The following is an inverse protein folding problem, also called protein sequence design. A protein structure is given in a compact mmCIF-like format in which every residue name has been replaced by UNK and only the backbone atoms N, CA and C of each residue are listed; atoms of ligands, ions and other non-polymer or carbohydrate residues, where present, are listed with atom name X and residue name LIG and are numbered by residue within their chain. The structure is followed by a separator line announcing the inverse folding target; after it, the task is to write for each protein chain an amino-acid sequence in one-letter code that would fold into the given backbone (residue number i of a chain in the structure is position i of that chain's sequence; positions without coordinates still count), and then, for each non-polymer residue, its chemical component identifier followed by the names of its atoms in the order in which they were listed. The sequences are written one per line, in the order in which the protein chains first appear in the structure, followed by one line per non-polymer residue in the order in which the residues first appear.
data_IF_679346665347
#
_entry.id   IF_679346665347
#
_cell.length_a   1.000
_cell.length_b   1.000
_cell.length_c   1.000
_cell.angle_alpha   90.00
_cell.angle_beta   90.00
_cell.angle_gamma   90.00
#
_symmetry.space_group_name_H-M   'P 1'
#
loop_
_entity.id
_entity.type
_entity.pdbx_description
1 polymer ?
#
# COMPACT_ATOMS: atom_id res chain seq x y z
N UNK A 1 38.85 23.80 -42.50
CA UNK A 1 38.63 22.87 -41.44
C UNK A 1 39.08 21.94 -41.31
N UNK A 2 39.89 21.44 -40.26
CA UNK A 2 40.66 20.27 -39.98
C UNK A 2 39.74 18.83 -39.66
N UNK A 3 40.38 17.37 -40.17
CA UNK A 3 38.99 16.66 -39.33
C UNK A 3 39.32 16.32 -38.06
N UNK A 4 40.59 16.83 -37.33
CA UNK A 4 41.02 16.96 -36.09
C UNK A 4 39.80 17.56 -34.85
N UNK A 5 38.99 19.32 -35.82
CA UNK A 5 38.73 19.91 -35.23
C UNK A 5 36.75 19.68 -34.90
N UNK A 6 36.63 18.15 -35.87
CA UNK A 6 35.31 18.01 -36.09
C UNK A 6 35.04 16.82 -35.19
N UNK A 7 35.90 16.29 -34.82
CA UNK A 7 36.17 14.85 -33.95
C UNK A 7 36.15 15.57 -32.29
N UNK A 8 36.44 16.61 -32.24
CA UNK A 8 36.52 16.61 -30.42
C UNK A 8 35.03 17.78 -30.60
N UNK A 9 34.32 18.19 -31.14
CA UNK A 9 33.16 18.48 -30.80
C UNK A 9 32.11 17.83 -30.47
N UNK A 10 31.72 16.63 -31.47
CA UNK A 10 30.95 15.72 -31.55
C UNK A 10 31.14 14.96 -29.98
N UNK A 11 32.25 14.67 -29.38
CA UNK A 11 32.08 14.02 -28.33
C UNK A 11 32.16 14.73 -27.01
N UNK A 12 32.52 16.04 -27.59
CA UNK A 12 32.65 17.17 -26.02
C UNK A 12 31.29 17.39 -25.56
N UNK A 13 30.17 17.91 -26.60
CA UNK A 13 29.14 18.47 -26.22
C UNK A 13 28.15 17.13 -25.63
N UNK A 14 28.33 15.94 -26.36
CA UNK A 14 27.49 14.74 -25.86
C UNK A 14 28.11 14.24 -24.54
N UNK A 15 29.33 14.18 -24.16
CA UNK A 15 29.82 14.16 -22.61
C UNK A 15 29.60 15.17 -21.80
N UNK A 16 29.15 16.53 -21.72
CA UNK A 16 28.15 17.43 -21.72
C UNK A 16 27.10 17.25 -21.76
N UNK A 17 26.34 17.24 -22.47
CA UNK A 17 24.57 16.31 -21.92
C UNK A 17 24.65 15.49 -21.15
N UNK A 18 25.28 14.56 -21.82
CA UNK A 18 25.63 13.26 -20.30
C UNK A 18 25.38 14.19 -18.86
N UNK A 19 26.70 14.65 -18.85
CA UNK A 19 26.63 15.29 -17.23
C UNK A 19 25.73 15.90 -16.66
N UNK A 20 25.18 17.00 -17.89
CA UNK A 20 24.21 17.81 -17.81
C UNK A 20 22.70 16.90 -17.22
N UNK A 21 21.75 15.82 -18.25
CA UNK A 21 21.57 14.29 -17.81
C UNK A 21 21.23 13.60 -16.78
N UNK A 22 22.60 13.71 -16.21
CA UNK A 22 23.07 13.05 -14.72
C UNK A 22 22.94 14.30 -13.76
N UNK A 23 23.05 15.33 -13.93
CA UNK A 23 22.61 16.38 -13.16
C UNK A 23 21.56 17.20 -12.98
N UNK A 24 20.35 16.73 -13.64
CA UNK A 24 19.16 16.88 -14.03
C UNK A 24 18.25 16.74 -12.62
N UNK A 25 17.56 17.81 -12.05
CA UNK A 25 16.61 17.43 -10.45
C UNK A 25 15.91 16.10 -11.25
N UNK A 26 16.33 14.91 -10.83
CA UNK A 26 14.92 13.86 -10.86
C UNK A 26 13.46 14.39 -10.71
N UNK A 27 12.81 14.15 -11.62
CA UNK A 27 11.43 14.65 -11.25
C UNK A 27 11.20 13.64 -10.27
N UNK A 28 10.52 13.94 -9.27
CA UNK A 28 9.47 12.60 -7.89
C UNK A 28 8.32 12.88 -8.47
N UNK A 29 8.66 11.68 -9.73
CA UNK A 29 7.23 11.30 -10.27
C UNK A 29 6.72 10.49 -9.33
N UNK A 30 5.21 11.48 -8.62
CA UNK A 30 4.22 10.92 -7.61
C UNK A 30 3.39 10.12 -8.54
N UNK A 31 3.66 8.28 -8.14
CA UNK A 31 3.51 7.02 -8.66
C UNK A 31 1.57 7.50 -7.82
N UNK A 32 0.88 8.00 -7.60
CA UNK A 32 -0.81 8.03 -7.61
C UNK A 32 -1.50 7.37 -8.34
N UNK A 33 -1.72 6.06 -7.88
CA UNK A 33 -2.95 5.27 -8.67
C UNK A 33 -4.21 5.58 -8.18
N UNK A 34 -4.87 6.60 -9.36
CA UNK A 34 -6.13 7.01 -9.06
C UNK A 34 -7.27 5.78 -8.75
N UNK A 35 -6.82 5.00 -9.18
CA UNK A 35 -7.83 3.45 -8.87
C UNK A 35 -8.20 3.54 -7.28
N UNK A 36 -6.97 3.85 -6.73
CA UNK A 36 -7.24 3.56 -5.34
C UNK A 36 -7.40 4.91 -4.87
N UNK A 37 -8.99 4.23 -4.02
CA UNK A 37 -9.30 5.62 -2.92
C UNK A 37 -9.06 5.11 -1.80
N UNK A 38 -8.78 6.54 -0.89
CA UNK A 38 -8.30 6.69 0.50
C UNK A 38 -9.00 7.54 1.43
N UNK A 39 -9.34 7.51 2.22
CA UNK A 39 -10.17 8.41 3.15
C UNK A 39 -9.22 9.51 3.14
N UNK A 40 -9.77 10.92 3.52
CA UNK A 40 -9.50 12.03 3.52
C UNK A 40 -9.06 12.44 5.26
N UNK A 41 -8.36 12.99 5.36
CA UNK A 41 -8.15 12.99 7.29
C UNK A 41 -8.22 14.43 7.49
N UNK A 42 -8.64 14.90 8.52
CA UNK A 42 -8.90 16.29 8.89
C UNK A 42 -7.28 16.57 9.60
N UNK A 43 -7.11 18.31 9.98
CA UNK A 43 -6.43 18.43 10.76
C UNK A 43 -6.12 17.99 11.76
N UNK A 44 -6.86 17.24 12.50
CA UNK A 44 -7.02 16.63 13.87
C UNK A 44 -6.82 14.73 13.57
N UNK A 45 -6.81 14.50 12.38
CA UNK A 45 -6.32 13.16 12.40
C UNK A 45 -7.47 12.35 12.52
N UNK A 46 -8.41 12.91 12.24
CA UNK A 46 -10.03 12.13 12.03
C UNK A 46 -10.45 11.82 10.62
N UNK A 47 -10.85 10.65 10.45
CA UNK A 47 -11.71 10.88 9.10
C UNK A 47 -12.82 9.78 9.06
N UNK A 48 -13.99 10.16 9.02
CA UNK A 48 -15.31 9.40 8.51
C UNK A 48 -15.43 9.35 7.13
N UNK A 49 -15.98 8.11 6.55
CA UNK A 49 -16.70 7.59 5.45
C UNK A 49 -17.35 6.24 5.24
N UNK A 50 -18.09 6.22 4.90
CA UNK A 50 -19.48 5.57 4.79
C UNK A 50 -18.94 4.43 3.02
N UNK A 51 -18.48 3.14 3.40
CA UNK A 51 -18.39 2.73 2.31
C UNK A 51 -18.35 1.40 1.92
N UNK A 52 -19.37 0.61 1.10
CA UNK A 52 -19.54 -0.85 0.94
C UNK A 52 -18.64 -1.75 0.31
N UNK A 53 -18.38 -2.70 0.97
CA UNK A 53 -17.47 -4.01 0.33
C UNK A 53 -17.99 -4.62 -0.66
N UNK A 54 -17.82 -4.84 -2.26
CA UNK A 54 -18.37 -5.62 -3.35
C UNK A 54 -17.87 -6.68 -3.35
N UNK A 55 -19.07 -7.60 -3.49
CA UNK A 55 -18.29 -8.94 -4.17
C UNK A 55 -17.82 -9.50 -4.85
N UNK A 56 -16.66 -10.58 -5.24
CA UNK A 56 -15.96 -11.10 -5.92
C UNK A 56 -16.73 -10.66 -7.41
N UNK A 57 -15.70 -10.25 -8.03
CA UNK A 57 -15.63 -10.04 -9.93
C UNK A 57 -15.97 -11.16 -10.30
N UNK A 58 -16.04 -11.10 -11.62
CA UNK A 58 -16.23 -12.86 -12.15
C UNK A 58 -14.68 -13.18 -12.69
N UNK A 59 -15.05 -14.58 -11.93
CA UNK A 59 -13.48 -15.17 -12.56
C UNK A 59 -12.63 -15.03 -11.29
N UNK A 60 -13.10 -14.21 -10.54
CA UNK A 60 -12.37 -14.22 -8.80
C UNK A 60 -13.09 -14.91 -7.91
N UNK A 61 -12.58 -15.92 -7.06
CA UNK A 61 -13.27 -16.48 -5.76
C UNK A 61 -13.71 -15.81 -4.94
N UNK A 62 -12.61 -14.70 -4.36
CA UNK A 62 -12.69 -14.25 -3.30
C UNK A 62 -12.82 -12.55 -3.63
N UNK A 63 -13.54 -11.79 -2.97
CA UNK A 63 -13.81 -10.40 -2.80
C UNK A 63 -12.58 -9.72 -2.10
N UNK A 64 -11.71 -10.12 -1.70
CA UNK A 64 -10.04 -9.57 -1.49
C UNK A 64 -9.21 -10.28 -1.73
N UNK A 65 -8.03 -9.47 -2.31
CA UNK A 65 -6.58 -9.92 -2.42
C UNK A 65 -5.58 -9.44 -1.06
N UNK A 66 -5.11 -10.35 -0.82
CA UNK A 66 -3.80 -10.46 -0.01
C UNK A 66 -2.44 -10.41 -0.75
N UNK A 67 -1.37 -9.39 -0.51
CA UNK A 67 -0.72 -9.10 -0.80
C UNK A 67 0.48 -8.66 0.62
N UNK A 68 1.47 -9.10 0.40
CA UNK A 68 2.77 -8.68 1.53
C UNK A 68 3.46 -7.44 0.64
N UNK A 69 3.89 -6.75 1.47
CA UNK A 69 5.10 -5.62 0.54
C UNK A 69 6.18 -5.07 1.90
N UNK A 70 7.15 -5.27 1.16
CA UNK A 70 8.15 -4.39 2.27
C UNK A 70 8.47 -3.12 1.90
N UNK A 71 8.43 -1.97 3.05
CA UNK A 71 8.51 -0.28 2.64
C UNK A 71 9.19 -0.07 4.06
N UNK A 72 10.61 0.04 3.44
CA UNK A 72 12.17 0.76 4.50
C UNK A 72 13.10 1.28 3.91
N UNK A 73 13.89 2.15 4.72
CA UNK A 73 14.75 2.63 4.03
C UNK A 73 16.33 2.39 4.24
N UNK A 74 16.94 2.20 3.52
CA UNK A 74 18.03 1.04 3.54
C UNK A 74 19.18 1.97 4.24
N UNK A 75 20.76 1.80 4.36
CA UNK A 75 21.84 2.36 5.18
C UNK A 75 21.80 3.45 4.25
N UNK A 76 21.89 3.32 2.70
CA UNK A 76 22.24 4.32 2.19
C UNK A 76 20.96 5.89 1.89
N UNK A 77 19.83 5.67 3.11
CA UNK A 77 18.96 6.62 2.65
C UNK A 77 17.58 6.81 2.09
N UNK A 78 18.41 5.44 0.69
CA UNK A 78 17.30 5.12 -0.07
C UNK A 78 16.33 4.24 0.31
N UNK A 79 14.86 4.58 -0.20
CA UNK A 79 13.94 3.66 0.22
C UNK A 79 13.67 2.37 -0.75
N UNK A 80 13.28 1.27 -0.50
CA UNK A 80 12.65 0.27 -0.75
C UNK A 80 11.12 0.02 -0.33
N UNK A 81 10.55 0.03 -1.49
CA UNK A 81 9.32 0.27 -1.72
C UNK A 81 8.52 -0.98 -2.19
N UNK A 82 8.52 -2.08 -2.57
CA UNK A 82 8.09 -3.64 -3.00
C UNK A 82 7.13 -4.60 -2.55
N UNK A 83 6.56 -4.81 -3.28
CA UNK A 83 5.67 -6.22 -3.51
C UNK A 83 6.59 -7.54 -2.91
N UNK A 84 6.37 -8.41 -1.62
CA UNK A 84 7.05 -9.49 -1.50
C UNK A 84 6.43 -10.86 -2.44
N UNK A 85 7.60 -11.47 -3.35
CA UNK A 85 7.25 -12.90 -3.17
C UNK A 85 6.87 -14.12 -2.72
N UNK A 86 6.45 -13.69 -1.37
CA UNK A 86 5.70 -14.44 -0.42
C UNK A 86 4.20 -14.24 -0.29
N UNK A 87 3.36 -13.34 -1.37
CA UNK A 87 2.61 -13.28 -1.48
C UNK A 87 2.01 -14.41 -2.53
N UNK A 88 3.04 -14.86 -3.37
CA UNK A 88 2.62 -15.79 -3.92
C UNK A 88 3.27 -17.44 -3.80
N UNK A 89 3.86 -17.61 -2.45
CA UNK A 89 4.15 -18.32 -1.78
C UNK A 89 5.75 -18.86 -2.16
N UNK A 90 6.19 -17.91 -2.62
CA UNK A 90 7.89 -18.28 -3.22
C UNK A 90 8.85 -17.80 -2.01
N UNK A 91 10.05 -17.72 -2.33
CA UNK A 91 10.84 -17.09 -2.00
C UNK A 91 11.41 -15.70 -2.12
N UNK A 92 11.54 -15.09 -0.84
CA UNK A 92 11.54 -13.47 -1.16
C UNK A 92 13.24 -13.48 -0.44
N UNK A 93 13.77 -12.57 -1.63
CA UNK A 93 15.31 -12.14 -1.31
C UNK A 93 15.24 -11.84 0.17
N UNK A 94 14.56 -10.20 0.33
CA UNK A 94 14.18 -9.47 1.65
C UNK A 94 13.96 -10.19 2.72
N UNK A 95 12.98 -10.97 2.79
CA UNK A 95 12.46 -12.49 3.66
C UNK A 95 13.64 -13.09 4.37
N UNK A 96 14.63 -13.69 3.12
CA UNK A 96 15.54 -14.32 3.32
C UNK A 96 17.03 -13.78 4.44
N UNK A 97 17.38 -12.47 3.56
CA UNK A 97 17.66 -11.88 4.73
C UNK A 97 17.74 -11.39 6.16
N UNK A 98 16.19 -11.18 6.14
CA UNK A 98 15.45 -10.76 7.34
C UNK A 98 15.36 -12.17 8.24
N UNK A 99 15.87 -13.61 7.75
CA UNK A 99 16.26 -14.61 8.64
C UNK A 99 17.20 -14.93 9.41
N UNK A 100 18.08 -14.27 8.20
CA UNK A 100 19.42 -14.74 8.82
C UNK A 100 19.80 -13.51 9.46
N UNK A 101 19.42 -12.22 9.73
CA UNK A 101 19.84 -11.48 10.69
C UNK A 101 18.87 -11.56 11.95
N UNK A 102 17.94 -12.41 12.15
CA UNK A 102 17.02 -12.74 13.05
C UNK A 102 17.70 -13.68 14.06
N UNK A 103 18.28 -14.33 13.02
CA UNK A 103 19.19 -15.61 13.43
C UNK A 103 20.58 -15.43 13.69
N UNK A 104 21.10 -14.15 13.78
CA UNK A 104 22.53 -14.19 14.08
C UNK A 104 22.71 -13.78 15.39
N UNK A 105 21.63 -13.56 16.48
CA UNK A 105 21.64 -13.47 17.39
C UNK A 105 21.97 -11.92 17.92
N UNK A 106 22.24 -11.45 17.34
CA UNK A 106 22.78 -9.46 17.74
C UNK A 106 21.53 -8.96 17.35
N UNK A 107 21.53 -8.00 18.58
CA UNK A 107 20.50 -7.13 18.71
C UNK A 107 20.33 -6.23 17.37
N UNK A 108 21.55 -5.71 17.14
CA UNK A 108 21.51 -4.76 16.23
C UNK A 108 20.79 -5.50 14.68
N UNK A 109 20.92 -6.83 14.23
CA UNK A 109 20.65 -7.40 13.34
C UNK A 109 19.31 -7.64 13.47
N UNK A 110 19.15 -8.16 14.46
CA UNK A 110 17.25 -7.66 14.72
C UNK A 110 16.47 -6.39 14.68
N UNK A 111 17.02 -4.92 15.14
CA UNK A 111 16.84 -4.02 14.82
C UNK A 111 16.22 -3.86 13.16
N UNK A 112 17.53 -4.01 12.83
CA UNK A 112 17.27 -4.02 10.72
C UNK A 112 15.77 -5.23 10.16
N UNK A 113 16.37 -6.08 10.74
CA UNK A 113 15.22 -7.16 10.38
C UNK A 113 13.51 -6.62 10.80
N UNK A 114 13.73 -6.28 12.03
CA UNK A 114 12.00 -5.34 12.28
C UNK A 114 12.28 -3.98 11.65
N UNK A 115 12.61 -3.33 11.40
CA UNK A 115 12.56 -2.36 10.06
C UNK A 115 12.18 -3.12 8.86
N UNK A 116 12.94 -4.01 8.43
CA UNK A 116 12.48 -4.24 6.81
C UNK A 116 11.04 -6.02 7.21
N UNK A 117 10.71 -5.90 7.94
CA UNK A 117 9.06 -6.65 7.84
C UNK A 117 8.32 -6.10 7.05
N UNK A 118 7.82 -7.16 6.61
CA UNK A 118 7.14 -7.39 5.55
C UNK A 118 5.56 -6.93 6.41
N UNK A 119 4.69 -5.98 5.54
CA UNK A 119 3.79 -5.69 5.74
C UNK A 119 2.67 -5.94 5.38
N UNK A 120 1.07 -6.49 5.86
CA UNK A 120 0.17 -7.10 5.44
C UNK A 120 -0.74 -6.36 4.84
N UNK A 121 -1.09 -6.13 3.23
CA UNK A 121 -1.89 -5.34 3.03
C UNK A 121 -3.42 -6.25 2.37
N UNK A 122 -4.41 -5.73 2.40
CA UNK A 122 -5.38 -6.40 1.54
C UNK A 122 -5.97 -5.23 0.62
N UNK A 123 -6.33 -5.55 -0.13
CA UNK A 123 -7.10 -4.99 -1.83
C UNK A 123 -8.77 -5.71 -1.79
N UNK A 124 -9.69 -5.21 -1.51
CA UNK A 124 -11.07 -5.07 -2.18
C UNK A 124 -11.38 -3.84 -2.43
N UNK A 125 -12.71 -4.56 -4.13
CA UNK A 125 -13.29 -3.20 -4.44
C UNK A 125 -14.39 -2.66 -3.59
N UNK A 126 -14.45 -1.68 -3.37
CA UNK A 126 -15.87 -0.44 -2.57
C UNK A 126 -16.41 0.34 -3.50
N UNK A 127 -17.91 0.20 -2.94
CA UNK A 127 -18.77 1.25 -3.65
C UNK A 127 -18.04 2.30 -2.40
N UNK A 128 -18.28 4.04 -2.76
CA UNK A 128 -18.84 4.57 -1.51
C UNK A 128 -20.17 5.69 -1.81
N UNK A 129 -20.49 5.28 -0.34
CA UNK A 129 -21.59 5.55 -0.10
C UNK A 129 -21.64 7.19 0.64
N UNK A 130 -20.74 7.78 1.30
CA UNK A 130 -20.94 8.18 1.44
C UNK A 130 -19.04 9.20 1.84
N UNK A 131 -18.84 9.99 1.68
CA UNK A 131 -17.44 10.76 2.06
C UNK A 131 -17.67 12.18 2.00
N UNK A 132 -17.80 12.69 3.02
CA UNK A 132 -18.04 14.29 3.48
C UNK A 132 -16.76 14.96 2.75
N UNK A 133 -15.80 14.60 2.95
CA UNK A 133 -14.30 15.16 1.96
C UNK A 133 -14.52 15.30 0.43
N UNK A 134 -15.10 14.30 -0.21
CA UNK A 134 -14.57 14.13 -1.25
C UNK A 134 -16.25 13.75 -2.30
N UNK A 135 -16.94 14.61 -1.77
CA UNK A 135 -18.52 13.89 -2.51
C UNK A 135 -18.38 13.71 -3.76
N UNK A 136 -17.18 13.97 -4.42
CA UNK A 136 -17.54 13.69 -5.83
C UNK A 136 -16.76 11.96 -5.63
N UNK A 137 -16.62 11.03 -5.00
CA UNK A 137 -16.74 9.84 -5.18
C UNK A 137 -17.94 9.33 -4.69
N UNK A 138 -18.77 9.59 -3.62
CA UNK A 138 -19.78 9.49 -3.46
C UNK A 138 -20.60 8.95 -4.97
N UNK A 139 -21.12 7.42 -4.54
CA UNK A 139 -21.95 6.60 -5.71
C UNK A 139 -20.69 5.99 -7.08
N UNK A 140 -19.42 5.69 -6.53
CA UNK A 140 -18.37 5.81 -7.47
C UNK A 140 -17.99 4.57 -7.00
N UNK A 141 -17.22 3.10 -7.65
CA UNK A 141 -16.39 2.38 -7.53
C UNK A 141 -14.96 2.29 -7.21
N UNK A 142 -14.17 1.91 -6.21
CA UNK A 142 -12.80 2.39 -6.12
C UNK A 142 -12.22 1.00 -5.74
N UNK A 143 -10.99 0.59 -5.63
CA UNK A 143 -9.83 -0.17 -4.92
C UNK A 143 -9.87 0.36 -3.81
N UNK A 144 -10.26 0.36 -2.77
CA UNK A 144 -9.92 0.44 -1.22
C UNK A 144 -8.27 -0.74 -0.36
N UNK A 145 -7.61 -0.04 -0.19
CA UNK A 145 -6.30 -0.73 0.33
C UNK A 145 -6.52 -0.63 1.69
N UNK A 146 -6.09 -1.86 2.58
CA UNK A 146 -6.91 -1.73 3.63
C UNK A 146 -5.53 -2.67 4.98
N UNK A 147 -5.35 -2.49 5.95
CA UNK A 147 -4.71 -3.31 6.85
C UNK A 147 -5.63 -4.73 7.82
N UNK A 148 -4.78 -5.24 8.39
CA UNK A 148 -5.38 -6.70 8.95
C UNK A 148 -6.64 -6.21 10.11
N UNK A 149 -6.43 -4.95 10.36
CA UNK A 149 -7.52 -4.30 11.55
C UNK A 149 -9.33 -4.17 11.04
N UNK A 150 -9.31 -4.13 10.16
CA UNK A 150 -9.99 -3.55 9.34
C UNK A 150 -10.64 -4.80 8.53
N UNK A 151 -9.48 -5.65 8.24
CA UNK A 151 -10.03 -7.51 8.02
C UNK A 151 -10.34 -8.04 9.05
N UNK A 152 -9.97 -7.69 9.93
CA UNK A 152 -10.41 -8.47 11.36
C UNK A 152 -11.84 -8.00 11.29
N UNK A 153 -12.31 -7.09 11.34
CA UNK A 153 -13.51 -6.57 11.44
C UNK A 153 -14.40 -7.09 10.60
N UNK A 154 -14.05 -7.08 9.42
CA UNK A 154 -15.27 -7.98 8.43
C UNK A 154 -15.42 -9.44 8.82
N UNK A 155 -14.19 -10.27 9.43
CA UNK A 155 -14.14 -11.45 9.39
C UNK A 155 -15.53 -12.13 10.31
N UNK A 156 -15.23 -10.72 11.68
CA UNK A 156 -15.90 -10.99 12.74
C UNK A 156 -17.68 -10.93 12.69
N UNK A 157 -17.52 -10.01 11.77
CA UNK A 157 -19.00 -10.07 11.23
C UNK A 157 -19.65 -11.26 10.23
N UNK A 158 -19.07 -12.18 9.66
CA UNK A 158 -18.93 -13.52 9.29
C UNK A 158 -19.22 -14.27 10.06
N UNK A 159 -18.17 -14.36 10.99
CA UNK A 159 -17.79 -15.16 12.42
C UNK A 159 -18.08 -14.56 13.28
N UNK A 160 -19.16 -14.43 13.96
CA UNK A 160 -19.16 -13.74 15.46
C UNK A 160 -19.13 -14.39 16.59
N UNK A 161 -18.33 -14.12 17.45
CA UNK A 161 -17.98 -14.58 18.63
C UNK A 161 -19.16 -15.13 19.63
N UNK A 162 -20.41 -14.86 19.18
CA UNK A 162 -21.24 -14.60 20.66
C UNK A 162 -22.39 -15.47 19.58
N UNK A 163 -23.40 -16.72 20.06
CA UNK A 163 -24.53 -16.95 19.38
C UNK A 163 -25.53 -15.74 19.69
N UNK A 164 -25.67 -15.10 19.91
CA UNK A 164 -26.54 -14.03 19.92
C UNK A 164 -26.76 -13.07 18.84
N UNK A 165 -25.60 -13.00 17.57
CA UNK A 165 -25.26 -12.42 17.06
C UNK A 165 -25.69 -12.80 15.61
N UNK A 166 -26.29 -12.24 14.55
CA UNK A 166 -26.58 -12.87 13.26
C UNK A 166 -25.36 -12.64 12.31
N UNK A 167 -24.79 -13.48 11.79
CA UNK A 167 -23.61 -13.57 10.75
C UNK A 167 -24.27 -12.70 9.77
N UNK A 168 -23.29 -11.83 9.28
CA UNK A 168 -23.35 -10.99 8.10
C UNK A 168 -22.48 -10.68 7.10
N UNK A 169 -22.21 -11.14 5.57
CA UNK A 169 -21.49 -11.34 4.85
C UNK A 169 -21.57 -9.70 4.55
N UNK A 170 -20.45 -8.90 5.19
CA UNK A 170 -20.34 -7.50 4.03
C UNK A 170 -20.44 -7.58 2.79
N UNK A 171 -20.01 -8.63 1.91
CA UNK A 171 -19.42 -8.41 0.83
C UNK A 171 -20.70 -8.89 -0.18
N UNK A 172 -21.78 -9.22 0.40
CA UNK A 172 -23.22 -9.78 -0.28
C UNK A 172 -23.74 -8.52 -0.84
N UNK A 173 -24.24 -8.51 -1.75
CA UNK A 173 -24.83 -7.18 -2.89
C UNK A 173 -25.86 -6.62 -2.10
N UNK A 174 -27.28 -7.69 -1.91
CA UNK A 174 -28.26 -7.70 -0.89
C UNK A 174 -28.38 -7.52 0.46
N UNK A 175 -28.52 -8.55 0.99
CA UNK A 175 -27.96 -8.83 2.51
C UNK A 175 -26.61 -7.98 3.27
N UNK A 176 -25.90 -7.49 2.91
CA UNK A 176 -24.55 -7.01 3.00
C UNK A 176 -24.79 -6.17 3.68
N UNK A 177 -23.77 -5.20 4.24
CA UNK A 177 -23.84 -3.87 5.71
C UNK A 177 -22.57 -3.00 5.08
N UNK A 178 -23.06 -1.91 5.29
CA UNK A 178 -22.21 -1.06 5.09
C UNK A 178 -21.43 -0.74 6.22
N UNK A 179 -19.96 -0.56 5.71
CA UNK A 179 -18.67 -0.48 6.39
C UNK A 179 -18.34 1.10 7.36
N UNK A 180 -18.73 1.62 8.19
CA UNK A 180 -18.31 3.13 8.74
C UNK A 180 -17.17 3.21 8.75
N UNK A 181 -16.44 3.41 8.19
CA UNK A 181 -14.80 3.46 8.34
C UNK A 181 -14.76 4.78 9.48
N UNK A 182 -14.29 5.15 10.93
CA UNK A 182 -14.30 5.98 11.36
C UNK A 182 -12.44 5.90 11.83
N UNK A 183 -11.66 7.02 11.65
CA UNK A 183 -10.26 6.82 11.77
C UNK A 183 -10.11 7.87 12.45
N UNK A 184 -9.49 7.97 13.94
CA UNK A 184 -8.88 8.65 15.36
C UNK A 184 -7.55 8.40 15.37
N UNK A 185 -6.66 9.49 15.52
CA UNK A 185 -5.68 9.24 16.34
C UNK A 185 -5.53 9.05 17.90
N UNK A 186 -5.11 8.36 18.24
CA UNK A 186 -5.33 7.65 18.91
C UNK A 186 -4.00 7.40 20.09
N UNK A 187 -3.17 8.14 20.88
CA UNK A 187 -1.94 7.76 21.56
C UNK A 187 -0.54 7.56 20.30
N UNK A 188 -1.02 8.58 19.40
CA UNK A 188 -0.20 9.00 17.95
C UNK A 188 -0.73 7.62 17.12
N UNK A 189 -1.15 6.33 17.06
CA UNK A 189 -1.50 5.57 16.57
C UNK A 189 -2.59 5.42 15.91
N UNK A 190 -2.91 5.43 14.12
CA UNK A 190 -4.65 5.10 14.14
C UNK A 190 -5.35 3.96 14.36
N UNK A 191 -6.38 4.29 14.78
CA UNK A 191 -7.64 3.18 15.16
C UNK A 191 -8.68 3.61 13.94
N UNK A 192 -9.29 2.31 13.76
CA UNK A 192 -9.93 2.09 13.12
C UNK A 192 -11.24 1.23 13.73
#
# INVERSE_FOLDING_TARGET
MSLSAMKKQNTLDKLLGAAESENAPQEKKSYVDERLWKPELDKTGNGFAVIRFLPAVKGEDLPWVKVWNHAFQGPTGQWYIENSLTTLNQKDPVSEMNSAYWNSGLESDKEIARKQKRKLQYFSNIYVVTDKKHPEHEGKVFLFRFGKKIFDKIMESMQPAFEDETPVNPFDFWEGANFKLKIRKVDGYWNY
#
